data_IF_922229560197
#
_entry.id   IF_922229560197
#
_cell.length_a   1.000
_cell.length_b   1.000
_cell.length_c   1.000
_cell.angle_alpha   90.00
_cell.angle_beta   90.00
_cell.angle_gamma   90.00
#
_symmetry.space_group_name_H-M   'P 1'
#
loop_
_entity.id
_entity.type
_entity.pdbx_description
1 polymer ?
#
# COMPACT_ATOMS: atom_id res chain seq x y z
N UNK A 1 -7.56 15.14 -9.13
CA UNK A 1 -7.00 13.50 -8.49
C UNK A 1 -7.14 12.79 -9.60
N UNK A 2 -5.81 12.23 -10.12
CA UNK A 2 -5.13 11.18 -11.06
C UNK A 2 -4.13 10.37 -10.65
N UNK A 3 -4.03 9.87 -9.57
CA UNK A 3 -2.52 9.51 -8.86
C UNK A 3 -3.37 8.15 -9.05
N UNK A 4 -1.79 7.14 -8.76
CA UNK A 4 -2.14 5.82 -8.87
C UNK A 4 -2.99 4.99 -7.84
N UNK A 5 -2.74 5.77 -6.37
CA UNK A 5 -3.97 5.81 -5.21
C UNK A 5 -4.65 5.90 -5.25
N UNK A 6 -4.97 6.92 -6.04
CA UNK A 6 -6.71 7.34 -6.29
C UNK A 6 -7.14 6.49 -7.32
N UNK A 7 -6.35 6.16 -8.81
CA UNK A 7 -7.30 4.87 -9.11
C UNK A 7 -7.35 3.52 -8.40
N UNK A 8 -6.02 3.35 -8.03
CA UNK A 8 -5.80 1.51 -6.83
C UNK A 8 -7.55 1.67 -6.10
N UNK A 9 -7.66 2.79 -5.75
CA UNK A 9 -8.71 2.41 -4.44
C UNK A 9 -9.90 2.59 -5.02
N UNK A 10 -10.40 3.46 -6.30
CA UNK A 10 -11.34 2.95 -7.26
C UNK A 10 -11.50 2.18 -7.81
N UNK A 11 -10.72 1.05 -8.28
CA UNK A 11 -10.75 -0.09 -8.96
C UNK A 11 -11.29 -1.58 -7.83
N UNK A 12 -10.68 -1.14 -6.78
CA UNK A 12 -10.90 -2.25 -5.46
C UNK A 12 -12.21 -1.93 -5.35
N UNK A 13 -12.41 -0.81 -5.01
CA UNK A 13 -13.93 -0.07 -4.46
C UNK A 13 -15.00 -0.70 -5.30
N UNK A 14 -14.75 -0.48 -6.41
CA UNK A 14 -15.73 -0.64 -7.71
C UNK A 14 -15.68 -2.71 -7.81
N UNK A 15 -14.92 -3.14 -7.31
CA UNK A 15 -14.71 -5.02 -7.27
C UNK A 15 -15.37 -5.30 -6.27
N UNK A 16 -15.05 -4.72 -5.01
CA UNK A 16 -15.94 -4.87 -4.06
C UNK A 16 -17.02 -4.13 -3.00
N UNK A 17 -17.62 -3.14 -4.22
CA UNK A 17 -18.80 -2.44 -4.15
C UNK A 17 -19.98 -2.75 -2.94
N UNK A 18 -20.34 -4.05 -4.15
CA UNK A 18 -21.74 -5.03 -3.13
C UNK A 18 -21.26 -5.29 -2.25
N UNK A 19 -20.27 -5.56 -1.26
CA UNK A 19 -19.98 -5.52 0.01
C UNK A 19 -19.65 -4.61 0.80
N UNK A 20 -19.16 -3.44 0.61
CA UNK A 20 -18.47 -2.67 0.93
C UNK A 20 -19.27 -1.08 1.26
N UNK A 21 -20.04 -1.54 0.02
CA UNK A 21 -20.78 -0.35 -0.48
C UNK A 21 -20.35 1.13 -0.03
N UNK A 22 -20.58 2.55 -0.04
CA UNK A 22 -19.78 3.69 -0.35
C UNK A 22 -19.00 4.09 0.83
N UNK A 23 -18.73 3.24 2.01
CA UNK A 23 -17.37 3.13 2.87
C UNK A 23 -16.23 2.57 2.48
N UNK A 24 -16.28 1.71 1.11
CA UNK A 24 -14.99 1.06 0.47
C UNK A 24 -14.00 0.31 1.29
N UNK A 25 -14.56 -0.09 2.30
CA UNK A 25 -13.56 -0.78 3.80
C UNK A 25 -12.19 -1.55 3.08
N UNK A 26 -12.14 -2.36 2.47
CA UNK A 26 -11.37 -3.09 1.66
C UNK A 26 -10.20 -2.32 0.79
N UNK A 27 -10.64 -1.21 -0.04
CA UNK A 27 -10.34 -0.88 -0.53
C UNK A 27 -8.73 0.48 0.50
N UNK A 28 -9.70 1.06 1.58
CA UNK A 28 -9.27 1.66 2.56
C UNK A 28 -8.21 0.61 3.27
N UNK A 29 -8.10 -0.50 2.97
CA UNK A 29 -7.58 -1.47 3.91
C UNK A 29 -6.08 -1.83 3.29
N UNK A 30 -6.38 -1.88 1.98
CA UNK A 30 -5.25 -2.54 0.97
C UNK A 30 -4.24 -1.55 0.95
N UNK A 31 -4.78 -0.16 0.39
CA UNK A 31 -3.73 0.93 0.43
C UNK A 31 -3.64 1.45 2.04
N UNK A 32 -3.71 1.25 3.03
CA UNK A 32 -3.03 0.96 4.21
C UNK A 32 -1.97 0.10 4.56
N UNK A 33 -2.30 -1.03 4.04
CA UNK A 33 -1.49 -2.04 4.08
C UNK A 33 -0.28 -2.10 2.89
N UNK A 34 -0.31 -1.30 1.79
CA UNK A 34 0.32 -1.02 0.41
C UNK A 34 1.76 0.35 1.26
N UNK A 35 1.19 1.42 1.82
CA UNK A 35 1.91 2.43 2.17
C UNK A 35 2.41 1.70 3.39
N UNK A 36 2.08 0.76 4.28
CA UNK A 36 2.74 0.44 5.42
C UNK A 36 4.15 -0.41 5.06
N UNK A 37 3.56 -0.94 3.83
CA UNK A 37 4.57 -2.16 3.68
C UNK A 37 6.11 -1.29 2.85
N UNK A 38 5.48 -0.20 2.08
CA UNK A 38 6.43 1.12 1.55
C UNK A 38 7.15 1.55 2.97
N UNK A 39 6.80 1.90 3.90
CA UNK A 39 7.37 2.99 5.17
C UNK A 39 8.48 1.42 5.97
N UNK A 40 7.78 -0.02 6.13
CA UNK A 40 8.87 -0.87 6.49
C UNK A 40 9.82 -1.23 5.93
N UNK A 41 9.73 -1.23 4.29
CA UNK A 41 11.05 -1.56 3.65
C UNK A 41 11.73 -0.17 3.51
N UNK A 42 11.40 0.90 3.73
CA UNK A 42 11.99 1.87 4.07
C UNK A 42 12.71 2.09 5.05
N UNK A 43 12.18 1.76 6.37
CA UNK A 43 13.38 1.37 7.58
C UNK A 43 13.96 0.10 7.57
N UNK A 44 13.75 -0.78 6.84
CA UNK A 44 14.72 -2.21 6.77
C UNK A 44 15.80 -0.95 5.99
N UNK A 45 15.89 -0.38 4.53
CA UNK A 45 16.73 -0.06 3.79
C UNK A 45 17.86 1.28 4.88
N UNK A 46 16.50 1.87 5.74
CA UNK A 46 18.02 2.79 6.39
C UNK A 46 18.99 1.94 7.52
N UNK A 47 18.14 0.81 7.74
CA UNK A 47 19.06 0.31 9.09
C UNK A 47 20.40 -0.05 8.24
N UNK A 48 20.20 -1.13 7.25
CA UNK A 48 21.16 -1.94 6.61
C UNK A 48 22.57 -0.45 6.04
N UNK A 49 21.65 0.46 5.01
CA UNK A 49 22.77 1.82 5.48
C UNK A 49 23.53 2.23 6.15
N UNK A 50 22.83 2.11 7.17
CA UNK A 50 23.54 2.77 8.65
C UNK A 50 24.03 1.71 9.41
N UNK A 51 24.48 0.41 9.23
CA UNK A 51 24.75 -1.01 9.75
C UNK A 51 24.50 -1.36 11.16
N UNK A 52 23.20 -1.01 11.50
CA UNK A 52 22.75 -1.52 12.45
C UNK A 52 22.51 -2.31 12.75
N UNK A 53 22.38 -3.33 12.19
CA UNK A 53 22.87 -5.36 12.30
C UNK A 53 23.28 -5.63 13.48
N UNK A 54 24.29 -4.61 14.34
CA UNK A 54 24.72 -5.41 15.60
C UNK A 54 23.93 -5.39 16.52
N UNK A 55 22.41 -4.96 16.91
CA UNK A 55 21.70 -5.38 17.71
C UNK A 55 20.97 -6.22 17.60
N UNK A 56 20.58 -7.05 18.57
CA UNK A 56 19.62 -8.50 18.64
C UNK A 56 18.29 -7.66 17.67
N UNK A 57 18.03 -8.95 17.16
CA UNK A 57 16.11 -8.96 16.55
C UNK A 57 15.14 -8.70 17.06
N UNK A 58 15.04 -8.71 18.44
CA UNK A 58 14.41 -8.91 19.47
C UNK A 58 12.86 -8.07 18.82
N UNK A 59 11.98 -7.55 18.82
CA UNK A 59 11.13 -6.87 18.45
C UNK A 59 10.39 -6.94 19.81
N UNK A 60 10.75 -5.73 20.69
CA UNK A 60 10.29 -5.88 22.06
C UNK A 60 9.06 -5.42 22.06
N UNK A 61 8.12 -5.45 22.77
CA UNK A 61 6.38 -4.75 22.82
C UNK A 61 6.28 -3.43 22.37
N UNK A 62 7.37 -2.90 22.69
CA UNK A 62 7.05 -1.35 22.29
C UNK A 62 7.44 -1.43 20.77
N UNK A 63 8.39 -1.96 20.27
CA UNK A 63 8.08 -2.04 19.07
C UNK A 63 6.50 -2.62 18.17
N UNK A 64 6.20 -3.70 18.63
CA UNK A 64 4.92 -4.17 18.31
C UNK A 64 3.58 -3.40 18.09
N UNK A 65 4.10 -2.61 19.47
CA UNK A 65 2.97 -1.32 19.69
C UNK A 65 2.91 0.08 19.00
N UNK A 66 4.69 0.16 18.40
CA UNK A 66 4.97 1.18 17.41
C UNK A 66 4.40 0.57 16.35
N UNK A 67 4.17 -0.05 15.70
CA UNK A 67 4.19 -0.62 14.40
C UNK A 67 2.33 -0.80 14.14
N UNK A 68 1.66 -1.02 15.30
CA UNK A 68 0.58 -1.37 15.21
C UNK A 68 -0.30 0.59 15.35
N UNK A 69 0.44 0.98 16.14
CA UNK A 69 0.19 2.52 16.47
C UNK A 69 0.80 3.50 15.06
N UNK A 70 1.93 3.01 14.03
CA UNK A 70 1.88 3.60 13.02
C UNK A 70 0.71 3.23 11.43
N UNK A 71 0.20 1.84 11.79
CA UNK A 71 -0.58 1.31 11.24
C UNK A 71 -2.28 2.08 11.25
N UNK A 72 -2.36 2.51 12.29
CA UNK A 72 -3.51 3.64 12.72
C UNK A 72 -3.85 4.29 11.82
N UNK A 73 -2.47 4.98 12.15
CA UNK A 73 -2.27 6.58 11.46
C UNK A 73 -2.33 6.40 10.42
N UNK A 74 -1.54 5.54 9.49
CA UNK A 74 -1.63 5.45 8.21
C UNK A 74 -3.06 5.12 7.43
N UNK A 75 -4.18 4.44 8.48
CA UNK A 75 -5.45 3.94 8.22
C UNK A 75 -6.23 5.38 8.44
N UNK A 76 -6.10 5.88 9.58
CA UNK A 76 -6.75 7.54 9.77
C UNK A 76 -6.35 8.49 8.98
N UNK A 77 -5.18 8.41 8.11
CA UNK A 77 -4.81 9.76 6.53
C UNK A 77 -5.77 8.99 6.04
N UNK A 78 -6.27 7.79 5.04
CA UNK A 78 -6.50 7.03 4.05
C UNK A 78 -7.62 6.90 4.34
N UNK A 79 -8.69 6.95 5.60
CA UNK A 79 -10.11 6.97 5.82
C UNK A 79 -10.51 8.59 5.68
N UNK A 80 -9.46 9.97 6.01
CA UNK A 80 -9.68 10.90 6.01
C UNK A 80 -9.95 11.43 4.40
N UNK A 81 -9.04 10.74 3.63
CA UNK A 81 -8.59 10.96 2.48
C UNK A 81 -9.25 10.73 1.34
N UNK A 82 -10.05 9.20 1.69
CA UNK A 82 -10.87 8.66 0.67
C UNK A 82 -12.59 8.36 1.19
N UNK A 83 -12.40 7.94 2.43
CA UNK A 83 -14.00 8.16 3.01
C UNK A 83 -15.21 8.50 2.47
N UNK A 84 -16.23 8.01 1.58
CA UNK A 84 -17.12 8.89 0.89
C UNK A 84 -16.91 8.68 -0.37
N UNK A 85 -15.40 9.17 -1.06
CA UNK A 85 -15.35 9.69 -2.48
C UNK A 85 -15.38 8.58 -3.65
N UNK A 86 -15.60 7.30 -2.97
CA UNK A 86 -16.26 6.13 -4.17
C UNK A 86 -16.83 6.87 -5.67
N UNK A 87 -17.99 7.62 -5.26
CA UNK A 87 -18.83 8.24 -6.48
C UNK A 87 -17.86 9.27 -7.35
N UNK A 88 -17.28 10.36 -6.76
CA UNK A 88 -16.22 11.26 -7.09
C UNK A 88 -15.29 10.43 -8.12
N UNK A 89 -14.68 9.26 -7.63
CA UNK A 89 -13.80 8.82 -8.26
C UNK A 89 -14.66 7.66 -9.49
N UNK A 90 -15.22 6.87 -9.35
CA UNK A 90 -16.63 6.76 -10.56
C UNK A 90 -16.82 7.34 -11.71
N UNK A 91 -17.01 8.80 -10.86
CA UNK A 91 -17.33 9.99 -12.23
C UNK A 91 -16.19 10.17 -13.54
N UNK A 92 -15.17 10.17 -12.51
CA UNK A 92 -13.68 10.11 -13.77
C UNK A 92 -13.19 8.86 -14.14
N UNK A 93 -14.18 7.78 -14.28
CA UNK A 93 -13.28 6.74 -14.81
C UNK A 93 -14.44 5.80 -14.74
N UNK A 94 -15.61 6.21 -15.32
CA UNK A 94 -17.00 5.42 -15.84
C UNK A 94 -16.70 4.97 -17.08
N UNK A 95 -16.07 5.90 -17.55
CA UNK A 95 -16.70 5.95 -19.18
C UNK A 95 -14.87 6.03 -19.65
N UNK A 96 -13.78 5.60 -18.99
CA UNK A 96 -12.78 5.29 -19.38
C UNK A 96 -12.81 3.91 -21.04
N UNK A 97 -11.72 4.45 -21.77
CA UNK A 97 -11.91 3.26 -23.17
C UNK A 97 -11.11 1.68 -22.54
N UNK A 98 -11.53 1.03 -23.29
CA UNK A 98 -11.39 -0.14 -23.01
C UNK A 98 -9.97 -0.75 -22.55
N UNK A 99 -8.82 0.08 -23.64
CA UNK A 99 -7.35 -0.08 -23.46
C UNK A 99 -6.84 0.29 -22.64
N UNK A 100 -7.12 2.20 -22.51
CA UNK A 100 -6.50 2.32 -21.12
C UNK A 100 -7.23 1.75 -19.81
N UNK A 101 -8.45 1.23 -19.80
CA UNK A 101 -8.55 0.57 -18.33
C UNK A 101 -8.07 -0.74 -18.22
N UNK A 102 -7.44 -1.47 -19.51
CA UNK A 102 -6.61 -2.40 -19.02
C UNK A 102 -5.26 -2.39 -18.52
N UNK A 103 -5.15 -1.53 -19.64
CA UNK A 103 -2.91 -0.42 -18.98
C UNK A 103 -3.19 -0.19 -17.75
N UNK A 104 -4.06 0.62 -17.54
CA UNK A 104 -4.19 0.95 -15.78
C UNK A 104 -4.15 0.13 -15.15
N UNK A 105 -5.69 -1.36 -15.55
CA UNK A 105 -5.62 -2.37 -14.42
C UNK A 105 -4.34 -3.17 -14.15
N UNK A 106 -3.31 -3.18 -14.70
CA UNK A 106 -1.80 -3.90 -14.94
C UNK A 106 -0.58 -2.97 -14.19
N UNK A 107 -1.21 -1.38 -14.21
CA UNK A 107 -0.71 -0.90 -13.33
C UNK A 107 -0.88 -0.55 -11.84
N UNK A 108 -2.20 -0.89 -11.39
CA UNK A 108 -2.65 -1.34 -9.99
C UNK A 108 -2.30 -2.40 -9.55
N UNK A 109 -2.11 -4.06 -10.54
CA UNK A 109 -1.39 -5.14 -10.18
C UNK A 109 0.00 -5.07 -9.72
N UNK A 110 1.16 -4.30 -10.38
CA UNK A 110 1.95 -3.77 -10.34
C UNK A 110 2.44 -3.01 -8.69
N UNK A 111 1.50 -2.21 -8.93
CA UNK A 111 1.71 -1.02 -7.78
C UNK A 111 0.69 -1.61 -6.65
N UNK A 112 0.27 -2.54 -6.48
CA UNK A 112 -0.11 -3.72 -5.29
C UNK A 112 1.20 -4.42 -4.64
N UNK A 113 2.10 -5.24 -6.21
CA UNK A 113 2.75 -5.85 -6.17
C UNK A 113 4.48 -5.07 -5.50
N UNK A 114 4.76 -4.09 -5.81
CA UNK A 114 5.89 -3.01 -5.61
C UNK A 114 6.49 -3.03 -4.36
N UNK A 115 5.35 -3.17 -3.35
CA UNK A 115 6.42 -2.89 -1.78
C UNK A 115 7.33 -4.70 -1.89
N UNK A 116 6.57 -5.53 -2.48
CA UNK A 116 7.12 -6.86 -2.42
C UNK A 116 8.37 -6.87 -3.37
N UNK A 117 8.22 -6.23 -4.24
CA UNK A 117 9.39 -6.11 -5.63
C UNK A 117 10.23 -5.56 -4.73
N UNK A 118 10.41 -4.48 -3.82
CA UNK A 118 11.02 -3.47 -3.89
C UNK A 118 11.84 -3.98 -2.27
N UNK A 119 11.40 -5.06 -1.60
CA UNK A 119 11.74 -5.75 -0.97
C UNK A 119 12.99 -7.14 -1.09
N UNK A 120 12.44 -7.73 -2.21
CA UNK A 120 13.39 -8.52 -2.50
C UNK A 120 14.69 -7.64 -3.47
N UNK A 121 14.40 -6.53 -3.76
CA UNK A 121 15.40 -5.62 -4.61
C UNK A 121 16.61 -5.45 -2.93
N UNK A 122 16.02 -4.82 -1.65
CA UNK A 122 16.75 -5.09 -0.54
C UNK A 122 17.79 -5.65 -0.50
N UNK A 123 17.09 -7.61 -0.32
CA UNK A 123 17.92 -8.69 -0.02
C UNK A 123 18.41 -8.80 -1.03
N UNK A 124 18.60 -8.68 -2.17
CA UNK A 124 20.13 -8.69 -3.36
C UNK A 124 20.49 -7.62 -3.39
N UNK A 125 20.32 -6.36 -2.58
CA UNK A 125 21.72 -5.67 -2.99
C UNK A 125 22.56 -5.79 -1.58
N UNK A 126 22.00 -6.91 -0.30
CA UNK A 126 22.74 -6.87 0.79
C UNK A 126 22.95 -8.08 1.00
N UNK A 127 23.01 -8.47 -0.17
CA UNK A 127 23.49 -10.42 -0.22
C UNK A 127 22.35 -11.44 1.01
N UNK A 128 21.32 -10.68 1.09
CA UNK A 128 20.65 -11.59 1.84
C UNK A 128 19.46 -12.47 1.40
N UNK A 129 20.04 -12.55 -0.09
CA UNK A 129 18.96 -13.25 -0.64
C UNK A 129 19.98 -14.97 -0.82
N UNK A 130 20.75 -15.03 -0.22
CA UNK A 130 21.14 -16.75 -0.59
C UNK A 130 20.23 -17.45 0.44
N UNK A 131 19.38 -18.03 -0.61
CA UNK A 131 18.58 -19.20 -0.28
C UNK A 131 19.39 -20.64 0.26
#
# INVERSE_FOLDING_TARGET
MKNIFDYTFYRISKFYFKRDGTDAITSLLTLTIIMFLYLLNAYFLIRELLNFDNKPRTTGLVDKIGIVFIMLLIYLYNRKKYKGKYFILRDIWINEEKNKKQINGFFVVLFILSPLIFLVFIAIIFDKANF
#
